data_IF_437219252923
#
_entry.id   IF_437219252923
#
_cell.length_a   1.000
_cell.length_b   1.000
_cell.length_c   1.000
_cell.angle_alpha   90.00
_cell.angle_beta   90.00
_cell.angle_gamma   90.00
#
_symmetry.space_group_name_H-M   'P 1'
#
loop_
_entity.id
_entity.type
_entity.pdbx_description
1 polymer ?
#
# COMPACT_ATOMS: atom_id res chain seq x y z
N UNK A 1 -8.72 22.49 -8.00
CA UNK A 1 -8.26 23.64 -8.19
C UNK A 1 -7.97 24.90 -7.37
N UNK A 2 -7.96 24.40 -6.18
CA UNK A 2 -7.18 24.84 -4.99
C UNK A 2 -5.71 25.00 -5.14
N UNK A 3 -5.02 23.75 -5.29
CA UNK A 3 -3.53 23.84 -5.51
C UNK A 3 -3.02 25.13 -6.97
N UNK A 4 -3.62 25.12 -7.88
CA UNK A 4 -3.57 25.97 -8.82
C UNK A 4 -3.61 27.25 -8.59
N UNK A 5 -4.52 27.29 -7.90
CA UNK A 5 -4.47 28.74 -7.36
C UNK A 5 -3.56 29.36 -5.79
N UNK A 6 -2.73 28.70 -5.72
CA UNK A 6 -1.34 28.80 -4.56
C UNK A 6 -0.54 28.82 -5.20
N UNK A 7 -0.37 28.01 -6.42
CA UNK A 7 1.13 27.79 -6.35
C UNK A 7 1.60 28.84 -7.23
N UNK A 8 0.30 29.83 -8.44
CA UNK A 8 -0.01 30.64 -9.14
C UNK A 8 0.84 32.32 -8.81
N UNK A 9 0.15 32.24 -6.67
CA UNK A 9 0.04 33.27 -6.15
C UNK A 9 1.09 33.20 -5.29
N UNK A 10 1.30 32.36 -5.45
CA UNK A 10 2.51 32.07 -4.13
C UNK A 10 4.38 31.34 -4.82
N UNK A 11 4.52 30.61 -5.64
CA UNK A 11 5.21 30.75 -6.61
C UNK A 11 5.95 29.10 -5.86
N UNK A 12 7.56 28.88 -6.20
CA UNK A 12 7.78 27.35 -5.51
C UNK A 12 8.03 27.51 -3.88
N UNK A 13 8.19 28.70 -3.39
CA UNK A 13 8.50 28.86 -2.06
C UNK A 13 7.14 28.57 -0.97
N UNK A 14 6.37 28.89 -1.79
CA UNK A 14 4.60 28.41 -0.99
C UNK A 14 4.57 26.69 -1.08
N UNK A 15 4.40 26.59 -2.39
CA UNK A 15 4.38 25.19 -2.47
C UNK A 15 5.25 24.59 -1.59
N UNK A 16 6.68 24.32 -1.15
CA UNK A 16 7.34 24.32 -0.33
C UNK A 16 7.18 24.07 1.11
N UNK A 17 6.46 25.36 1.24
CA UNK A 17 5.69 25.13 2.63
C UNK A 17 4.72 24.59 2.73
N UNK A 18 3.67 24.66 2.07
CA UNK A 18 2.54 23.40 2.46
C UNK A 18 2.60 22.02 2.40
N UNK A 19 3.53 21.43 1.38
CA UNK A 19 4.26 20.36 1.56
C UNK A 19 5.32 19.59 2.65
N UNK A 20 5.49 20.64 3.22
CA UNK A 20 6.41 20.75 4.87
C UNK A 20 5.23 20.23 5.33
N UNK A 21 4.02 21.15 6.07
CA UNK A 21 3.14 20.98 6.71
C UNK A 21 1.95 19.98 6.61
N UNK A 22 1.56 19.66 5.30
CA UNK A 22 1.40 18.56 4.59
C UNK A 22 1.98 17.42 5.00
N UNK A 23 3.31 17.11 5.07
CA UNK A 23 4.22 16.08 5.19
C UNK A 23 3.90 15.85 6.79
N UNK A 24 4.41 16.71 7.87
CA UNK A 24 4.17 16.92 9.12
C UNK A 24 2.82 16.33 9.88
N UNK A 25 1.86 16.82 9.20
CA UNK A 25 0.31 16.66 9.34
C UNK A 25 -0.02 15.16 9.20
N UNK A 26 0.67 14.74 8.08
CA UNK A 26 0.84 13.01 7.60
C UNK A 26 1.43 12.25 9.14
N UNK A 27 2.74 12.50 9.04
CA UNK A 27 3.18 11.64 10.20
C UNK A 27 2.79 12.08 11.61
N UNK A 28 2.07 13.10 11.95
CA UNK A 28 1.21 13.00 12.92
C UNK A 28 0.01 12.31 13.14
N UNK A 29 -0.59 11.95 11.89
CA UNK A 29 -1.71 11.34 11.74
C UNK A 29 -1.25 9.68 11.55
N UNK A 30 -0.45 9.72 10.89
CA UNK A 30 -0.22 8.23 11.04
C UNK A 30 0.71 7.60 12.50
N UNK A 31 1.61 8.44 13.19
CA UNK A 31 2.00 7.91 14.07
C UNK A 31 0.57 7.94 15.45
N UNK A 32 -0.28 8.88 15.15
CA UNK A 32 -1.44 8.91 15.88
C UNK A 32 -2.45 7.57 16.09
N UNK A 33 -2.86 7.12 14.62
CA UNK A 33 -3.52 6.04 13.91
C UNK A 33 -2.97 5.07 14.77
N UNK A 34 -1.71 4.92 14.78
CA UNK A 34 -0.67 3.36 15.00
C UNK A 34 -1.05 3.97 16.56
N UNK A 35 -0.39 4.46 17.23
CA UNK A 35 -0.57 4.21 18.75
C UNK A 35 -1.85 3.88 19.02
N UNK A 36 -3.19 4.59 18.42
CA UNK A 36 -4.50 4.36 18.94
C UNK A 36 -4.84 2.41 18.28
N UNK A 37 -4.78 2.24 16.74
CA UNK A 37 -5.12 0.98 16.50
C UNK A 37 -3.89 -0.42 17.72
N UNK A 38 -2.98 0.27 17.92
CA UNK A 38 -2.07 -0.73 19.03
C UNK A 38 -2.70 -0.65 20.51
N UNK A 39 -3.59 -0.32 20.56
CA UNK A 39 -4.26 -0.10 21.83
C UNK A 39 -5.75 -0.92 22.06
N UNK A 40 -6.12 -0.68 20.33
CA UNK A 40 -7.46 -1.12 19.93
C UNK A 40 -6.97 -2.84 19.96
N UNK A 41 -6.00 -3.71 19.83
CA UNK A 41 -5.41 -4.35 19.48
C UNK A 41 -4.72 -5.21 20.72
N UNK A 42 -5.50 -4.69 21.90
CA UNK A 42 -4.97 -5.13 23.20
C UNK A 42 -3.58 -5.14 23.76
N UNK A 43 -2.80 -4.11 22.61
CA UNK A 43 -1.56 -3.63 23.42
C UNK A 43 -0.27 -4.43 22.58
N UNK A 44 0.85 -3.78 22.45
CA UNK A 44 2.27 -4.43 21.77
C UNK A 44 2.03 -6.10 21.78
N UNK A 45 2.37 -6.54 22.53
CA UNK A 45 2.39 -8.19 22.47
C UNK A 45 1.34 -8.77 22.32
N UNK A 46 0.29 -8.43 21.83
CA UNK A 46 -0.74 -9.52 21.67
C UNK A 46 -0.82 -9.20 20.37
N UNK A 47 -0.41 -8.01 19.71
CA UNK A 47 -0.24 -7.53 18.19
C UNK A 47 0.88 -8.03 17.37
N UNK A 48 1.83 -8.34 18.27
CA UNK A 48 3.10 -8.55 17.96
C UNK A 48 3.11 -10.45 17.69
N UNK A 49 2.39 -10.77 18.81
CA UNK A 49 1.84 -12.40 18.89
C UNK A 49 0.96 -12.76 17.49
N UNK A 50 -0.06 -12.07 17.54
CA UNK A 50 -0.70 -12.07 16.31
C UNK A 50 0.08 -12.06 14.74
N UNK A 51 0.83 -11.00 14.59
CA UNK A 51 1.30 -10.91 13.36
C UNK A 51 2.72 -12.17 13.30
N UNK A 52 3.49 -12.52 14.68
CA UNK A 52 4.17 -13.38 14.33
C UNK A 52 4.10 -15.34 14.10
N UNK A 53 2.46 -14.99 14.41
CA UNK A 53 1.53 -16.00 13.97
C UNK A 53 0.95 -16.31 12.93
N UNK A 54 0.29 -14.79 12.37
CA UNK A 54 -0.37 -14.99 11.03
C UNK A 54 0.31 -14.61 9.43
N UNK A 55 1.52 -14.12 9.78
CA UNK A 55 2.96 -13.46 8.36
C UNK A 55 3.80 -13.23 8.44
N UNK A 56 5.04 -14.36 9.20
CA UNK A 56 5.85 -14.07 9.73
C UNK A 56 6.93 -14.59 8.35
N UNK A 57 6.25 -15.99 7.68
CA UNK A 57 6.98 -16.07 6.70
C UNK A 57 6.83 -15.52 5.21
N UNK A 58 5.76 -14.44 5.14
CA UNK A 58 5.51 -13.29 4.19
C UNK A 58 6.30 -11.73 4.31
N UNK A 59 6.44 -11.11 5.50
CA UNK A 59 7.79 -10.71 6.02
C UNK A 59 9.06 -10.75 5.66
N UNK A 60 9.25 -11.89 6.11
CA UNK A 60 10.76 -12.52 5.82
C UNK A 60 11.00 -12.96 3.91
N UNK A 61 9.85 -13.45 3.05
CA UNK A 61 9.93 -12.96 1.65
C UNK A 61 9.78 -11.79 1.57
N UNK A 62 9.43 -10.50 1.87
CA UNK A 62 9.57 -9.19 2.02
C UNK A 62 11.02 -8.37 2.14
N UNK A 63 11.21 -8.60 3.20
CA UNK A 63 12.66 -9.09 3.88
C UNK A 63 13.97 -9.73 2.88
N UNK A 64 13.69 -10.17 2.49
CA UNK A 64 14.70 -11.39 1.86
C UNK A 64 14.86 -10.26 0.19
N UNK A 65 13.83 -9.45 -0.03
CA UNK A 65 13.38 -9.54 -1.32
C UNK A 65 13.97 -7.91 -0.94
N UNK A 66 13.85 -7.39 -0.40
CA UNK A 66 14.65 -5.99 -0.03
C UNK A 66 16.31 -6.30 -0.36
N UNK A 67 16.83 -7.59 0.97
CA UNK A 67 18.40 -7.60 0.93
C UNK A 67 19.06 -8.29 -0.48
N UNK A 68 18.15 -9.11 -0.67
CA UNK A 68 18.46 -9.61 -2.62
C UNK A 68 18.64 -8.39 -3.41
N UNK A 69 18.03 -7.25 -3.33
CA UNK A 69 17.78 -6.28 -4.82
C UNK A 69 17.00 -7.13 -5.72
N UNK A 70 15.51 -7.64 -5.11
CA UNK A 70 15.04 -8.66 -5.76
C UNK A 70 13.39 -8.07 -5.95
N UNK A 71 13.15 -6.77 -6.36
CA UNK A 71 11.93 -6.06 -6.59
C UNK A 71 10.59 -7.17 -6.21
N UNK A 72 10.39 -7.93 -6.71
CA UNK A 72 9.62 -9.04 -7.65
C UNK A 72 8.97 -9.72 -6.52
N UNK A 73 9.37 -10.14 -5.21
CA UNK A 73 9.67 -10.80 -3.73
C UNK A 73 8.71 -9.77 -2.96
N UNK A 74 9.19 -8.42 -3.06
CA UNK A 74 8.71 -7.66 -2.09
C UNK A 74 7.20 -6.82 -2.90
N UNK A 75 7.17 -6.82 -4.14
CA UNK A 75 5.93 -6.76 -4.71
C UNK A 75 5.20 -7.37 -4.54
N UNK A 76 5.37 -8.71 -4.41
CA UNK A 76 4.08 -10.07 -4.36
C UNK A 76 4.13 -9.90 -2.11
N UNK A 77 4.64 -9.99 -2.05
CA UNK A 77 4.81 -10.70 -0.48
C UNK A 77 3.88 -9.50 0.10
N UNK A 78 4.11 -7.89 -0.05
CA UNK A 78 3.37 -6.72 0.68
C UNK A 78 1.59 -6.45 0.30
N UNK A 79 1.82 -6.71 -0.76
CA UNK A 79 0.66 -6.27 -1.39
C UNK A 79 -0.53 -8.25 -0.68
N UNK A 80 0.32 -9.41 -0.54
CA UNK A 80 -0.54 -10.56 0.26
C UNK A 80 -0.84 -10.27 1.16
N UNK A 81 0.53 -9.57 2.17
CA UNK A 81 0.29 -9.59 3.64
C UNK A 81 -1.02 -8.67 4.35
N UNK A 82 -1.13 -7.47 2.95
CA UNK A 82 -2.04 -6.07 3.38
C UNK A 82 -3.34 -6.84 2.85
N UNK A 83 -3.51 -8.19 1.85
CA UNK A 83 -4.97 -8.52 1.55
C UNK A 83 -5.16 -9.26 2.94
N UNK A 84 -4.41 -10.20 3.37
CA UNK A 84 -4.67 -10.96 4.62
C UNK A 84 -4.67 -10.25 6.00
N UNK A 85 -4.22 -8.90 6.11
CA UNK A 85 -4.77 -8.47 7.36
C UNK A 85 -5.98 -7.61 6.99
N UNK A 86 -6.62 -7.05 5.93
CA UNK A 86 -7.77 -6.51 6.02
C UNK A 86 -9.03 -7.46 5.67
N UNK A 87 -8.46 -8.71 5.32
CA UNK A 87 -9.59 -10.01 5.38
C UNK A 87 -9.83 -10.43 7.09
N UNK A 88 -8.35 -10.41 7.66
CA UNK A 88 -8.88 -10.46 9.10
C UNK A 88 -9.61 -9.66 9.85
N UNK A 89 -9.45 -8.23 9.54
CA UNK A 89 -10.19 -7.15 9.94
C UNK A 89 -11.67 -7.16 9.56
N UNK A 90 -12.09 -7.62 8.54
CA UNK A 90 -13.27 -7.33 8.13
C UNK A 90 -14.30 -8.38 8.32
N UNK A 91 -13.28 -9.71 9.49
CA UNK A 91 -14.15 -10.72 10.43
C UNK A 91 -14.85 -10.33 11.52
N UNK A 92 -16.11 -10.14 11.42
CA UNK A 92 -16.88 -9.90 12.48
C UNK A 92 -16.42 -11.33 13.82
N UNK A 93 -16.63 -10.81 14.98
CA UNK A 93 -16.56 -12.00 16.63
C UNK A 93 -17.32 -13.05 16.45
N UNK A 94 -18.62 -12.92 15.40
CA UNK A 94 -19.40 -13.92 15.32
C UNK A 94 -18.88 -14.84 14.26
N UNK A 95 -17.81 -15.04 13.35
CA UNK A 95 -17.60 -15.79 12.67
C UNK A 95 -18.00 -15.51 11.00
N UNK A 96 -18.86 -14.38 10.93
CA UNK A 96 -19.54 -14.14 9.97
C UNK A 96 -18.40 -12.98 8.98
N UNK A 97 -18.76 -13.22 7.98
CA UNK A 97 -17.95 -12.65 7.16
C UNK A 97 -18.76 -11.42 6.39
N UNK A 98 -18.20 -9.81 6.57
CA UNK A 98 -19.25 -8.83 5.66
C UNK A 98 -19.18 -9.54 4.07
N UNK A 99 -19.93 -9.51 3.20
CA UNK A 99 -19.91 -9.62 2.44
C UNK A 99 -19.64 -8.19 1.37
N UNK A 100 -20.15 -7.55 1.61
CA UNK A 100 -19.84 -6.02 0.95
C UNK A 100 -18.05 -5.61 1.27
N UNK A 101 -17.76 -5.25 2.08
CA UNK A 101 -15.88 -4.94 2.30
C UNK A 101 -15.18 -6.45 2.29
N UNK A 102 -15.48 -7.52 2.78
CA UNK A 102 -15.01 -8.54 1.32
C UNK A 102 -14.79 -8.74 0.12
N UNK A 103 -15.71 -8.26 -0.49
CA UNK A 103 -15.70 -8.52 -2.10
C UNK A 103 -14.93 -7.24 -2.42
N UNK A 104 -15.15 -6.04 -1.87
CA UNK A 104 -14.52 -4.99 -2.09
C UNK A 104 -12.85 -4.97 -2.46
N UNK A 105 -12.45 -5.94 -0.98
CA UNK A 105 -10.90 -6.48 -0.58
C UNK A 105 -10.85 -7.42 -1.84
N UNK A 106 -11.32 -8.10 -2.08
CA UNK A 106 -10.97 -9.35 -2.86
C UNK A 106 -11.00 -8.70 -4.44
N UNK A 107 -11.41 -7.84 -4.80
CA UNK A 107 -11.65 -7.01 -5.98
C UNK A 107 -10.55 -6.11 -6.33
N UNK A 108 -10.42 -5.59 -5.26
CA UNK A 108 -8.99 -4.28 -5.07
C UNK A 108 -7.87 -5.11 -5.29
N UNK A 109 -7.38 -6.63 -4.67
CA UNK A 109 -6.46 -7.07 -4.35
C UNK A 109 -6.06 -8.08 -5.89
N UNK A 110 -7.09 -8.51 -6.40
CA UNK A 110 -7.54 -8.85 -7.86
C UNK A 110 -6.55 -8.06 -8.96
N UNK A 111 -7.46 -7.01 -8.56
CA UNK A 111 -6.61 -5.99 -9.69
C UNK A 111 -5.35 -5.47 -9.55
N UNK A 112 -4.85 -5.69 -8.10
CA UNK A 112 -3.05 -5.66 -7.88
C UNK A 112 -2.37 -6.91 -8.21
N UNK A 113 -3.26 -7.92 -7.78
CA UNK A 113 -2.18 -9.18 -8.70
C UNK A 113 -2.03 -9.19 -10.18
N UNK A 114 -3.49 -8.30 -11.21
CA UNK A 114 -3.49 -8.97 -12.22
C UNK A 114 -1.80 -7.53 -12.99
N UNK A 115 -1.47 -6.68 -12.25
CA UNK A 115 -0.82 -4.96 -12.13
C UNK A 115 1.01 -5.92 -12.24
N UNK A 116 0.59 -6.05 -10.70
CA UNK A 116 1.82 -7.35 -10.09
C UNK A 116 2.62 -8.17 -11.44
N UNK A 117 1.70 -8.81 -11.67
CA UNK A 117 1.67 -9.83 -12.46
C UNK A 117 2.00 -9.43 -14.43
N UNK A 118 1.29 -8.69 -14.78
CA UNK A 118 1.99 -7.79 -15.83
C UNK A 118 3.29 -7.05 -16.08
N UNK A 119 3.35 -6.37 -14.60
CA UNK A 119 5.21 -5.75 -14.27
C UNK A 119 5.87 -7.13 -14.16
N UNK A 120 5.63 -8.17 -13.75
CA UNK A 120 6.57 -9.17 -13.73
C UNK A 120 6.91 -10.34 -14.92
N UNK A 121 5.62 -10.55 -15.97
CA UNK A 121 5.70 -10.74 -17.43
C UNK A 121 6.30 -10.28 -17.92
N UNK A 122 6.41 -8.77 -18.10
CA UNK A 122 6.98 -7.75 -19.05
C UNK A 122 8.67 -7.49 -18.22
N UNK A 123 9.34 -7.96 -17.36
CA UNK A 123 10.26 -7.47 -17.15
C UNK A 123 11.42 -7.73 -18.08
N UNK A 124 11.14 -8.38 -18.65
CA UNK A 124 12.43 -9.49 -19.40
C UNK A 124 12.37 -8.79 -21.32
N UNK A 125 11.29 -8.10 -21.69
CA UNK A 125 10.59 -7.41 -22.83
C UNK A 125 10.99 -6.22 -23.10
N UNK A 126 11.45 -5.98 -23.96
CA UNK A 126 12.04 -4.46 -24.75
C UNK A 126 10.62 -3.56 -25.26
N UNK A 127 9.24 -3.69 -24.64
CA UNK A 127 8.22 -3.35 -25.10
C UNK A 127 8.43 -1.88 -23.60
N UNK A 128 8.27 -0.84 -24.38
CA UNK A 128 7.95 0.56 -23.82
C UNK A 128 6.83 1.15 -23.35
N UNK A 129 6.10 1.51 -22.35
CA UNK A 129 5.23 2.10 -22.24
C UNK A 129 5.23 3.33 -21.84
N UNK A 130 4.84 4.51 -22.48
CA UNK A 130 5.33 5.88 -22.64
C UNK A 130 6.76 6.36 -21.92
N UNK A 131 7.21 5.89 -22.86
CA UNK A 131 8.85 5.98 -22.78
C UNK A 131 9.78 5.49 -21.34
N UNK A 132 9.24 4.58 -20.64
CA UNK A 132 9.53 3.96 -19.81
C UNK A 132 9.65 2.02 -20.30
N UNK A 133 10.74 1.42 -19.74
CA UNK A 133 10.42 0.15 -19.51
C UNK A 133 9.22 -0.96 -19.69
N UNK A 134 8.46 -1.23 -20.07
CA UNK A 134 7.25 -1.82 -19.56
C UNK A 134 6.88 -2.27 -18.04
N UNK A 135 7.55 -3.19 -17.56
CA UNK A 135 7.26 -3.26 -16.15
C UNK A 135 7.62 -2.16 -15.40
N UNK A 136 8.39 -1.15 -15.26
CA UNK A 136 8.80 -0.07 -14.67
C UNK A 136 7.55 1.20 -15.02
N UNK A 137 6.97 1.10 -16.77
CA UNK A 137 6.03 2.02 -16.44
C UNK A 137 4.55 1.32 -16.06
N UNK A 138 4.53 0.20 -15.84
CA UNK A 138 3.20 -0.55 -15.50
C UNK A 138 3.25 -0.15 -13.96
N UNK A 139 4.45 -0.23 -12.94
CA UNK A 139 4.89 0.22 -11.42
C UNK A 139 4.37 1.63 -11.17
N UNK A 140 5.08 2.38 -11.94
CA UNK A 140 4.30 3.60 -11.69
C UNK A 140 2.91 4.64 -12.71
N UNK A 141 3.09 4.34 -13.85
CA UNK A 141 1.56 4.77 -13.90
C UNK A 141 0.63 4.03 -13.67
N UNK A 142 0.32 2.71 -13.40
CA UNK A 142 -1.02 2.07 -13.04
C UNK A 142 -1.13 1.28 -11.64
N UNK A 143 0.26 0.80 -10.92
CA UNK A 143 0.06 0.75 -9.78
C UNK A 143 0.47 1.44 -8.55
N UNK A 144 1.34 2.15 -8.37
CA UNK A 144 1.34 3.47 -7.97
C UNK A 144 0.07 4.11 -7.73
N UNK A 145 -0.67 4.98 -8.62
CA UNK A 145 -1.86 5.77 -8.52
C UNK A 145 -2.90 4.29 -7.70
N UNK A 146 -2.94 3.28 -8.41
CA UNK A 146 -3.98 2.43 -7.55
C UNK A 146 -3.82 1.87 -6.23
N UNK A 147 -2.74 2.01 -5.93
CA UNK A 147 -2.70 1.70 -4.48
C UNK A 147 -2.77 3.04 -3.75
N UNK A 148 -2.19 4.32 -4.67
CA UNK A 148 -2.46 5.86 -3.48
C UNK A 148 -3.76 6.21 -3.29
N UNK A 149 -4.45 5.92 -4.28
CA UNK A 149 -6.02 5.94 -4.28
C UNK A 149 -6.95 5.12 -4.28
N UNK A 150 -6.80 3.83 -4.76
CA UNK A 150 -7.87 3.11 -5.07
C UNK A 150 -7.79 2.66 -2.91
N UNK A 151 -6.54 2.40 -2.13
CA UNK A 151 -6.17 2.22 -0.78
C UNK A 151 -7.15 2.96 -0.17
N UNK A 152 -7.19 4.22 -0.45
CA UNK A 152 -8.07 4.84 0.42
C UNK A 152 -9.87 5.03 0.24
N UNK A 153 -9.99 4.20 -0.71
CA UNK A 153 -11.53 4.45 -1.78
C UNK A 153 -12.08 3.09 -0.30
N UNK A 154 -11.72 2.13 -0.45
CA UNK A 154 -11.89 1.18 0.50
C UNK A 154 -11.77 1.45 2.15
#
# INVERSE_FOLDING_TARGET
>A
MVVAAYTMAGGMLAAVWTDLVQGVLMVVMSVGLFIFAVQVAGGWIPMLDTISTTSAELLSVALLGMFTDTWQMVFIAVPIFAVIMMLLGSLHSDGSWERVSTLAIVAYCSGLGVLVLWSILTAAGDAMLWGLPMSMGVIFYLLWPYTAVGAGLL
#
